data_IF_818680130038
#
_entry.id   IF_818680130038
#
_cell.length_a   1.000
_cell.length_b   1.000
_cell.length_c   1.000
_cell.angle_alpha   90.00
_cell.angle_beta   90.00
_cell.angle_gamma   90.00
#
_symmetry.space_group_name_H-M   'P 1'
#
loop_
_entity.id
_entity.type
_entity.pdbx_description
1 polymer ?
#
# COMPACT_ATOMS: atom_id res chain seq x y z
N UNK A 1 -13.65 -5.27 13.33
CA UNK A 1 -13.88 -5.82 11.82
C UNK A 1 -12.83 -6.04 10.81
N UNK A 2 -13.08 -6.95 9.87
CA UNK A 2 -12.15 -7.35 8.82
C UNK A 2 -12.70 -7.51 7.77
N UNK A 3 -12.20 -6.41 6.57
CA UNK A 3 -13.38 -6.66 4.97
C UNK A 3 -11.75 -7.10 4.32
N UNK A 4 -11.87 -8.05 3.19
CA UNK A 4 -10.67 -8.29 2.48
C UNK A 4 -10.94 -8.52 1.10
N UNK A 5 -10.66 -8.77 0.07
CA UNK A 5 -10.35 -8.73 -1.22
C UNK A 5 -11.43 -7.63 -1.68
N UNK A 6 -11.35 -6.59 -1.53
CA UNK A 6 -12.65 -5.28 -2.11
C UNK A 6 -12.21 -4.62 -3.01
N UNK A 7 -12.76 -4.40 -3.81
CA UNK A 7 -12.25 -4.02 -5.22
C UNK A 7 -11.91 -2.96 -5.34
N UNK A 8 -12.17 -1.94 -4.15
CA UNK A 8 -11.68 -0.51 -3.47
C UNK A 8 -12.12 -0.28 -2.47
N UNK A 9 -11.74 0.64 -1.90
CA UNK A 9 -11.81 1.17 -0.10
C UNK A 9 -11.90 2.78 -0.81
N UNK A 10 -13.39 3.10 -0.78
CA UNK A 10 -13.59 4.76 -0.80
C UNK A 10 -14.52 5.18 0.49
N UNK A 11 -14.75 6.44 0.52
CA UNK A 11 -15.49 7.35 1.61
C UNK A 11 -16.68 6.35 1.59
N UNK A 12 -17.28 6.22 0.23
CA UNK A 12 -19.12 5.82 0.71
C UNK A 12 -18.91 4.16 1.33
N UNK A 13 -17.83 3.75 1.18
CA UNK A 13 -17.74 2.68 1.93
C UNK A 13 -17.63 2.55 3.71
N UNK A 14 -16.46 4.01 3.73
CA UNK A 14 -15.63 3.87 5.19
C UNK A 14 -17.06 4.56 5.73
N UNK A 15 -17.92 5.69 4.96
CA UNK A 15 -19.27 6.44 5.63
C UNK A 15 -20.46 5.59 6.46
N UNK A 16 -20.17 4.05 5.49
CA UNK A 16 -21.18 3.19 5.88
C UNK A 16 -20.84 2.29 6.58
N UNK A 17 -19.36 1.99 7.27
CA UNK A 17 -18.77 1.43 8.21
C UNK A 17 -19.33 1.85 9.34
N UNK A 18 -18.76 3.22 9.46
CA UNK A 18 -18.66 4.15 10.62
C UNK A 18 -20.28 4.20 10.81
N UNK A 19 -21.00 5.08 10.43
CA UNK A 19 -22.48 4.78 10.26
C UNK A 19 -23.55 3.51 11.22
N UNK A 20 -22.73 2.66 10.76
CA UNK A 20 -23.36 1.12 11.12
C UNK A 20 -22.65 0.99 12.57
N UNK A 21 -21.16 1.04 12.85
CA UNK A 21 -20.69 0.17 13.68
C UNK A 21 -20.09 1.28 14.71
N UNK A 22 -20.64 2.81 15.07
CA UNK A 22 -20.09 3.26 15.73
C UNK A 22 -18.83 3.04 16.93
N UNK A 23 -19.48 1.96 17.81
CA UNK A 23 -18.59 1.24 18.96
C UNK A 23 -16.93 0.68 18.23
N UNK A 24 -16.65 0.63 16.79
CA UNK A 24 -15.83 -0.06 16.35
C UNK A 24 -14.59 -0.04 16.70
N UNK A 25 -13.64 -0.42 17.46
CA UNK A 25 -12.44 -0.36 17.93
C UNK A 25 -11.00 -0.82 16.74
N UNK A 26 -11.28 -2.19 16.05
CA UNK A 26 -10.36 -2.50 15.25
C UNK A 26 -11.11 -2.32 13.77
N UNK A 27 -10.98 -1.46 12.94
CA UNK A 27 -11.32 -1.35 11.49
C UNK A 27 -9.68 -2.25 10.51
N UNK A 28 -10.40 -3.38 9.61
CA UNK A 28 -9.16 -3.54 8.97
C UNK A 28 -9.84 -3.28 7.47
N UNK A 29 -10.02 -3.09 6.33
CA UNK A 29 -10.15 -3.19 5.26
C UNK A 29 -8.71 -3.67 4.27
N UNK A 30 -9.16 -4.34 3.10
CA UNK A 30 -8.29 -4.74 2.46
C UNK A 30 -8.01 -5.10 0.61
N UNK A 31 -7.63 -4.33 -0.42
CA UNK A 31 -8.01 -4.39 -1.85
C UNK A 31 -6.77 -5.46 -2.10
N UNK A 32 -5.71 -4.67 -1.59
CA UNK A 32 -4.38 -5.55 -1.82
C UNK A 32 -4.05 -6.99 -1.85
N UNK A 33 -5.18 -7.36 -0.95
CA UNK A 33 -5.28 -9.00 -1.26
C UNK A 33 -6.32 -9.67 -2.04
N UNK A 34 -6.57 -8.97 -3.45
CA UNK A 34 -6.95 -9.25 -4.42
C UNK A 34 -6.03 -9.73 -5.33
N UNK A 35 -4.81 -9.37 -5.23
CA UNK A 35 -3.77 -9.95 -5.98
C UNK A 35 -2.93 -10.75 -6.18
N UNK A 36 -3.51 -11.38 -7.17
CA UNK A 36 -2.89 -12.70 -7.72
C UNK A 36 -1.23 -12.88 -7.94
N UNK A 37 -0.59 -12.53 -6.78
CA UNK A 37 0.89 -13.14 -6.73
C UNK A 37 0.84 -14.93 -6.96
N UNK A 38 0.21 -16.05 -6.44
CA UNK A 38 0.23 -17.05 -6.79
C UNK A 38 0.42 -18.15 -7.79
N UNK A 39 -0.46 -17.02 -9.07
CA UNK A 39 -0.66 -17.81 -10.32
C UNK A 39 0.16 -17.39 -11.52
N UNK A 40 0.08 -16.23 -11.83
CA UNK A 40 0.65 -16.07 -12.77
C UNK A 40 0.70 -14.76 -13.36
N UNK A 41 1.34 -13.94 -14.30
CA UNK A 41 1.89 -12.66 -14.15
C UNK A 41 0.62 -11.95 -15.26
N UNK A 42 -0.24 -12.87 -16.00
CA UNK A 42 -1.47 -12.52 -16.67
C UNK A 42 -2.16 -12.45 -15.58
N UNK A 43 -2.62 -13.10 -14.28
CA UNK A 43 -3.50 -13.46 -13.44
C UNK A 43 -3.01 -12.18 -12.58
N UNK A 44 -1.82 -11.75 -12.33
CA UNK A 44 -1.80 -10.49 -11.34
C UNK A 44 -1.41 -8.96 -12.20
N UNK A 45 -1.63 -9.20 -13.09
CA UNK A 45 -2.12 -8.01 -14.12
C UNK A 45 -3.46 -7.78 -14.20
N UNK A 46 -4.18 -8.97 -14.82
CA UNK A 46 -5.54 -8.68 -14.67
C UNK A 46 -6.31 -8.47 -13.09
N UNK A 47 -5.88 -9.16 -12.24
CA UNK A 47 -6.61 -8.70 -10.85
C UNK A 47 -6.24 -7.55 -10.20
N UNK A 48 -4.79 -6.87 -10.97
CA UNK A 48 -4.69 -5.22 -10.80
C UNK A 48 -5.40 -4.51 -11.29
N UNK A 49 -5.91 -4.69 -12.58
CA UNK A 49 -6.85 -3.91 -13.39
C UNK A 49 -8.05 -3.82 -12.97
N UNK A 50 -8.48 -5.12 -12.13
CA UNK A 50 -10.02 -4.83 -11.56
C UNK A 50 -9.77 -4.43 -10.01
N UNK A 51 -9.07 -3.62 -9.28
CA UNK A 51 -8.92 -3.28 -8.06
C UNK A 51 -7.83 -1.79 -8.12
N UNK A 52 -8.56 -1.08 -7.63
CA UNK A 52 -7.99 0.31 -6.97
C UNK A 52 -6.95 0.06 -5.93
N UNK A 53 -6.40 -0.23 -5.98
CA UNK A 53 -4.97 -0.75 -5.25
C UNK A 53 -4.58 0.62 -4.75
N UNK A 54 -4.06 1.81 -5.49
CA UNK A 54 -3.63 2.63 -5.02
C UNK A 54 -4.32 4.14 -5.27
N UNK A 55 -4.90 4.42 -4.40
CA UNK A 55 -6.07 5.92 -4.20
C UNK A 55 -5.27 7.15 -5.10
N UNK A 56 -3.81 7.07 -4.54
CA UNK A 56 -3.02 8.60 -4.85
C UNK A 56 -3.10 8.72 -6.21
N UNK A 57 -4.26 9.92 -6.38
CA UNK A 57 -4.11 10.03 -8.66
C UNK A 57 -2.66 10.69 -8.74
N UNK A 58 -2.12 10.86 -9.50
CA UNK A 58 -1.06 11.33 -10.06
C UNK A 58 -1.15 13.10 -10.16
N UNK A 59 -2.19 13.26 -10.53
CA UNK A 59 -3.13 14.78 -11.01
C UNK A 59 -2.33 16.18 -10.04
N UNK A 60 -1.38 16.08 -9.21
CA UNK A 60 -1.66 17.33 -8.74
C UNK A 60 -0.30 17.40 -9.79
N UNK A 61 -0.13 17.79 -10.28
CA UNK A 61 0.73 18.62 -11.70
C UNK A 61 0.60 20.41 -11.54
N UNK A 62 -0.60 21.16 -10.73
CA UNK A 62 -0.75 22.51 -10.93
C UNK A 62 -0.32 22.95 -9.55
N UNK A 63 0.43 23.89 -9.69
CA UNK A 63 0.21 24.83 -8.59
C UNK A 63 -0.54 25.77 -8.06
N UNK A 64 -1.88 25.69 -8.67
CA UNK A 64 -2.90 26.02 -7.91
C UNK A 64 -3.99 25.70 -7.12
N UNK A 65 -4.05 24.07 -6.96
CA UNK A 65 -4.31 23.62 -5.80
C UNK A 65 -3.49 23.49 -4.42
N UNK A 66 -2.32 24.14 -4.79
CA UNK A 66 -1.84 23.98 -3.49
C UNK A 66 -1.83 25.11 -2.56
N UNK A 67 -2.40 26.22 -2.87
CA UNK A 67 -3.15 27.27 -2.16
C UNK A 67 -3.74 26.88 -1.17
N UNK A 68 -4.80 26.56 -1.13
CA UNK A 68 -5.81 25.66 0.09
C UNK A 68 -5.13 24.87 1.32
N UNK A 69 -4.23 24.69 0.69
CA UNK A 69 -3.72 23.46 1.87
C UNK A 69 -2.77 24.60 3.24
N UNK A 70 -3.65 24.87 4.03
CA UNK A 70 -3.21 25.55 5.12
C UNK A 70 -1.26 25.27 5.43
N UNK A 71 -0.32 26.02 5.47
CA UNK A 71 1.23 25.41 5.48
C UNK A 71 1.49 24.77 6.84
N UNK A 72 1.22 23.33 6.95
CA UNK A 72 1.42 22.35 8.19
C UNK A 72 3.35 22.80 7.90
N UNK A 73 3.55 22.89 8.98
CA UNK A 73 5.12 23.16 8.85
C UNK A 73 5.30 21.53 8.55
N UNK A 74 5.66 21.37 7.64
CA UNK A 74 6.62 19.68 6.89
C UNK A 74 8.00 20.22 6.51
N UNK A 75 8.44 19.47 6.88
CA UNK A 75 10.17 19.56 7.20
C UNK A 75 10.78 20.08 5.82
N UNK A 76 11.57 20.96 5.10
CA UNK A 76 11.73 21.78 4.01
C UNK A 76 12.32 20.78 3.14
N UNK A 77 13.09 19.38 3.25
CA UNK A 77 13.51 18.52 2.50
C UNK A 77 12.66 17.34 1.34
N UNK A 78 11.35 17.62 1.96
CA UNK A 78 10.10 16.52 0.98
C UNK A 78 10.15 16.95 -0.23
N UNK A 79 9.96 16.73 -1.49
CA UNK A 79 9.70 17.13 -2.36
C UNK A 79 7.83 17.11 -2.07
N UNK A 80 7.58 18.53 -2.74
CA UNK A 80 6.37 19.04 -2.70
C UNK A 80 5.32 18.11 -3.51
N UNK A 81 5.63 17.19 -4.36
CA UNK A 81 4.42 16.47 -5.04
C UNK A 81 4.06 15.14 -3.88
N UNK A 82 4.70 15.16 -3.01
CA UNK A 82 4.50 13.62 -1.79
C UNK A 82 3.01 14.20 -1.17
N UNK A 83 2.91 15.23 -0.82
CA UNK A 83 1.99 15.90 0.21
C UNK A 83 0.59 15.67 -0.05
N UNK A 84 0.50 15.98 -1.45
CA UNK A 84 -1.16 16.91 -1.79
C UNK A 84 -1.87 15.44 -1.90
N UNK A 85 -1.98 14.28 -2.61
CA UNK A 85 -2.29 13.31 -2.78
C UNK A 85 -2.59 12.61 -1.35
N UNK A 86 -1.95 12.57 -0.56
CA UNK A 86 -1.55 11.94 0.84
C UNK A 86 -2.57 12.65 1.57
N UNK A 87 -2.42 13.98 1.49
CA UNK A 87 -3.63 14.94 2.64
C UNK A 87 -4.96 14.62 1.77
N UNK A 88 -5.62 14.77 0.81
CA UNK A 88 -6.55 14.60 0.18
C UNK A 88 -6.99 13.20 0.52
N UNK A 89 -6.26 12.01 0.63
CA UNK A 89 -6.75 10.71 1.15
C UNK A 89 -7.00 10.91 2.65
N UNK A 90 -6.48 11.59 3.11
CA UNK A 90 -6.03 11.76 4.57
C UNK A 90 -7.71 12.04 5.06
N UNK A 91 -7.64 13.72 4.54
CA UNK A 91 -8.86 14.61 4.67
C UNK A 91 -10.33 13.44 4.72
N UNK A 92 -10.40 13.39 3.51
CA UNK A 92 -11.41 12.43 2.76
C UNK A 92 -11.86 11.12 3.84
N UNK A 93 -11.02 10.44 4.21
CA UNK A 93 -11.06 9.23 4.60
C UNK A 93 -11.21 9.56 6.28
N UNK A 94 -10.54 10.41 7.16
CA UNK A 94 -10.71 10.50 8.59
C UNK A 94 -12.28 11.21 8.44
N UNK A 95 -12.62 12.01 7.61
CA UNK A 95 -13.95 12.78 7.65
C UNK A 95 -15.23 11.29 7.80
N UNK A 96 -14.77 10.47 6.76
CA UNK A 96 -15.95 9.27 6.61
C UNK A 96 -15.75 8.76 7.80
N UNK A 97 -14.42 8.10 8.67
CA UNK A 97 -14.38 7.53 9.98
C UNK A 97 -14.47 8.51 10.94
N UNK A 98 -14.35 10.04 11.05
CA UNK A 98 -15.22 10.59 12.21
C UNK A 98 -16.46 10.06 12.96
N UNK A 99 -17.32 9.39 12.50
CA UNK A 99 -18.47 8.83 13.98
C UNK A 99 -17.91 7.95 14.38
N UNK A 100 -16.43 7.10 14.24
CA UNK A 100 -15.71 6.22 14.74
C UNK A 100 -15.18 6.76 16.40
N UNK A 101 -15.93 7.25 17.08
CA UNK A 101 -15.08 7.59 18.35
C UNK A 101 -14.11 6.57 19.35
N UNK A 102 -14.19 5.43 18.82
CA UNK A 102 -13.39 4.65 19.79
C UNK A 102 -12.44 3.55 19.10
N UNK A 103 -12.33 3.96 17.80
CA UNK A 103 -11.29 3.58 16.48
C UNK A 103 -10.03 3.63 17.04
N UNK A 104 -9.33 2.59 17.57
CA UNK A 104 -8.20 2.33 17.93
C UNK A 104 -6.85 1.71 16.86
N UNK A 105 -7.21 1.02 16.14
CA UNK A 105 -6.71 0.69 15.23
C UNK A 105 -7.23 0.61 14.07
N UNK A 106 -6.34 1.19 13.07
CA UNK A 106 -7.00 1.29 11.66
C UNK A 106 -5.89 0.53 10.60
N UNK A 107 -6.00 -0.60 10.01
CA UNK A 107 -5.53 -1.04 8.82
C UNK A 107 -6.52 -0.50 7.51
N UNK A 108 -5.55 -0.01 6.35
CA UNK A 108 -6.10 0.17 4.92
C UNK A 108 -5.24 -0.17 4.06
N UNK A 109 -5.59 -1.27 4.04
CA UNK A 109 -4.80 -2.11 2.67
C UNK A 109 -4.93 -1.90 1.02
N UNK A 110 -4.38 -0.50 1.25
CA UNK A 110 -3.98 0.16 -0.22
C UNK A 110 -2.59 0.32 -0.62
N UNK A 111 -2.27 0.56 -1.34
CA UNK A 111 -0.67 0.88 -1.34
C UNK A 111 -0.66 2.51 -1.51
N UNK A 112 0.40 2.85 -1.06
CA UNK A 112 0.73 4.44 -0.92
C UNK A 112 1.38 5.01 -1.96
N UNK A 113 2.24 3.96 -3.04
CA UNK A 113 2.85 4.18 -4.29
C UNK A 113 2.24 4.97 -4.78
N UNK A 114 2.71 5.93 -6.49
CA UNK A 114 2.32 6.01 -7.27
C UNK A 114 1.86 4.58 -8.09
N UNK A 115 0.46 5.50 -8.73
CA UNK A 115 -0.38 4.24 -9.33
C UNK A 115 0.70 3.55 -10.73
N UNK A 116 1.32 4.17 -11.42
CA UNK A 116 2.34 3.87 -12.23
C UNK A 116 3.74 2.95 -12.02
N UNK A 117 4.05 2.67 -10.18
CA UNK A 117 5.12 1.86 -9.86
C UNK A 117 4.57 0.83 -10.89
N UNK A 118 3.59 0.41 -9.83
CA UNK A 118 2.63 -0.79 -10.53
C UNK A 118 2.98 -1.59 -11.75
N UNK A 119 2.50 -0.79 -13.05
CA UNK A 119 2.38 -0.65 -14.01
C UNK A 119 3.77 -0.67 -14.74
N UNK A 120 4.63 -0.12 -14.37
CA UNK A 120 6.38 0.20 -15.02
C UNK A 120 6.52 -0.73 -14.68
N UNK A 121 6.32 -1.69 -13.17
CA UNK A 121 7.14 -2.59 -12.91
C UNK A 121 6.48 -4.06 -13.89
N UNK A 122 5.36 -4.44 -14.30
CA UNK A 122 4.88 -5.11 -14.81
C UNK A 122 5.70 -4.68 -16.43
N UNK A 123 5.58 -3.67 -16.80
CA UNK A 123 6.38 -3.44 -18.31
C UNK A 123 7.57 -3.91 -18.14
N UNK A 124 8.27 -3.42 -16.95
CA UNK A 124 9.69 -3.69 -16.84
C UNK A 124 10.11 -4.78 -16.82
N UNK A 125 9.27 -5.89 -15.95
CA UNK A 125 9.60 -7.49 -15.82
C UNK A 125 8.46 -8.22 -17.08
N UNK A 126 7.93 -7.55 -18.10
CA UNK A 126 7.32 -8.19 -19.57
C UNK A 126 8.03 -8.92 -20.13
N UNK A 127 9.63 -8.67 -20.18
CA UNK A 127 10.74 -9.46 -20.45
C UNK A 127 10.78 -11.14 -20.22
N UNK A 128 10.40 -10.97 -19.08
CA UNK A 128 10.18 -11.93 -18.05
C UNK A 128 9.53 -13.09 -18.26
N UNK A 129 7.55 -12.19 -18.10
CA UNK A 129 6.62 -12.84 -18.81
C UNK A 129 6.60 -13.11 -20.16
N UNK A 130 7.35 -12.63 -21.21
CA UNK A 130 6.87 -13.11 -22.35
C UNK A 130 7.79 -15.00 -22.58
N UNK A 131 8.89 -14.94 -22.01
CA UNK A 131 9.68 -15.58 -21.58
C UNK A 131 9.16 -17.02 -21.17
N UNK A 132 8.30 -16.75 -20.10
CA UNK A 132 7.85 -17.94 -19.41
C UNK A 132 6.92 -19.07 -20.31
N UNK A 133 7.12 -19.97 -20.21
CA UNK A 133 6.26 -21.22 -20.68
C UNK A 133 4.65 -20.96 -20.49
N UNK A 134 3.80 -20.99 -21.39
CA UNK A 134 1.80 -20.78 -21.27
C UNK A 134 1.94 -22.56 -20.47
N UNK A 135 2.79 -23.49 -19.75
CA UNK A 135 2.10 -24.71 -19.19
C UNK A 135 0.55 -24.23 -18.20
N UNK A 136 -0.52 -25.48 -18.79
CA UNK A 136 -1.15 -25.68 -17.07
C UNK A 136 -0.85 -25.77 -15.74
N UNK A 137 -0.43 -25.16 -15.11
CA UNK A 137 0.06 -25.48 -13.52
C UNK A 137 0.70 -25.88 -13.26
N UNK A 138 2.01 -24.66 -14.16
CA UNK A 138 3.75 -24.64 -13.77
C UNK A 138 3.94 -23.30 -14.55
N UNK A 139 4.43 -22.20 -13.66
CA UNK A 139 4.85 -21.48 -14.23
C UNK A 139 6.82 -21.60 -13.20
N UNK A 140 7.33 -21.49 -13.98
CA UNK A 140 8.57 -21.49 -13.75
C UNK A 140 9.47 -20.38 -12.77
N UNK A 141 8.67 -19.40 -12.75
CA UNK A 141 9.03 -18.23 -11.89
C UNK A 141 7.34 -17.56 -11.56
N UNK A 142 6.74 -17.62 -10.35
CA UNK A 142 5.47 -16.96 -10.32
C UNK A 142 5.88 -15.23 -9.91
N UNK A 143 5.10 -14.92 -10.55
CA UNK A 143 5.10 -12.98 -10.43
C UNK A 143 5.31 -12.62 -9.06
N UNK A 144 5.86 -11.52 -8.88
CA UNK A 144 6.64 -10.81 -7.99
C UNK A 144 6.01 -9.19 -8.06
N UNK A 145 5.75 -8.83 -6.75
CA UNK A 145 5.46 -7.49 -6.94
C UNK A 145 6.97 -6.30 -6.91
N UNK A 146 6.95 -5.29 -6.76
CA UNK A 146 8.10 -3.96 -6.75
C UNK A 146 8.97 -4.20 -5.96
N UNK A 147 8.25 -4.59 -4.74
CA UNK A 147 9.24 -5.40 -3.64
C UNK A 147 10.57 -5.84 -3.45
N UNK A 148 10.25 -6.86 -4.48
CA UNK A 148 11.20 -8.01 -5.19
C UNK A 148 12.34 -7.49 -6.60
N UNK A 149 11.69 -6.53 -6.98
CA UNK A 149 12.72 -5.39 -7.74
C UNK A 149 13.48 -4.43 -7.74
N UNK A 150 14.70 -4.91 -7.96
CA UNK A 150 15.80 -4.39 -7.31
C UNK A 150 15.66 -2.84 -8.16
N UNK A 151 15.43 -2.59 -9.56
CA UNK A 151 15.03 -1.21 -9.85
C UNK A 151 14.09 -0.58 -9.36
N UNK A 152 12.90 -1.52 -9.07
CA UNK A 152 11.77 -0.32 -8.18
C UNK A 152 12.36 -0.28 -6.83
N UNK A 153 12.65 -0.89 -6.10
CA UNK A 153 13.21 -0.78 -5.34
C UNK A 153 13.99 0.40 -4.91
N UNK A 154 14.93 0.34 -5.70
CA UNK A 154 16.23 1.64 -5.65
C UNK A 154 15.64 3.13 -6.55
N UNK A 155 14.25 3.34 -6.73
CA UNK A 155 13.43 4.47 -7.81
C UNK A 155 12.90 4.67 -6.77
N UNK A 156 11.62 3.92 -5.91
CA UNK A 156 10.71 4.44 -5.31
C UNK A 156 10.41 3.95 -3.66
N UNK A 157 11.45 3.22 -3.24
CA UNK A 157 11.12 2.96 -1.95
C UNK A 157 11.21 3.91 -1.10
N UNK A 158 12.25 4.57 -0.92
CA UNK A 158 12.23 5.97 -0.31
C UNK A 158 10.75 6.73 -0.14
N UNK A 159 10.72 7.31 -1.38
CA UNK A 159 9.45 8.07 -1.19
C UNK A 159 8.06 7.26 -1.18
N UNK A 160 8.10 6.59 -1.59
CA UNK A 160 6.69 5.84 -0.95
C UNK A 160 6.93 5.40 0.58
N UNK A 161 8.31 5.22 0.96
CA UNK A 161 8.07 5.14 3.06
C UNK A 161 8.07 6.48 3.23
N UNK A 162 8.58 7.26 3.15
CA UNK A 162 8.44 8.93 3.58
C UNK A 162 6.57 9.24 3.29
N UNK A 163 6.23 8.84 2.37
CA UNK A 163 4.48 9.12 2.36
C UNK A 163 3.66 8.16 2.99
N UNK A 164 3.93 6.74 3.32
CA UNK A 164 3.21 5.98 4.50
C UNK A 164 3.58 6.84 5.92
N UNK A 165 4.70 7.53 6.25
CA UNK A 165 5.18 7.81 7.14
C UNK A 165 4.27 9.12 7.61
N UNK A 166 4.01 9.74 6.27
CA UNK A 166 3.65 11.11 6.66
C UNK A 166 2.07 10.37 6.34
N UNK A 167 1.42 9.94 6.13
CA UNK A 167 0.29 9.36 5.82
C UNK A 167 -0.55 8.92 7.29
N UNK A 168 0.63 8.08 8.03
CA UNK A 168 0.34 7.41 9.67
C UNK A 168 0.33 8.36 10.02
N UNK A 169 1.06 9.37 10.25
CA UNK A 169 1.12 10.90 11.08
C UNK A 169 -0.05 11.50 11.03
N UNK A 170 -0.50 11.99 9.48
CA UNK A 170 -1.63 12.96 9.27
C UNK A 170 -3.01 12.59 10.10
N UNK A 171 -3.09 10.93 10.22
CA UNK A 171 -4.22 10.06 10.30
C UNK A 171 -4.35 10.25 11.66
N UNK A 172 -3.12 9.49 12.37
CA UNK A 172 -3.51 9.85 13.89
C UNK A 172 -3.32 11.26 14.56
N UNK A 173 -3.13 12.14 13.84
CA UNK A 173 -3.45 13.72 14.30
C UNK A 173 -4.73 14.01 14.10
N UNK A 174 -5.45 13.56 13.62
CA UNK A 174 -6.57 13.52 12.60
C UNK A 174 -8.06 13.06 13.29
N UNK A 175 -7.65 11.81 13.83
CA UNK A 175 -8.51 10.80 14.73
C UNK A 175 -8.12 10.97 16.10
N UNK A 176 -8.54 11.38 16.92
CA UNK A 176 -8.42 11.37 18.52
C UNK A 176 -8.20 10.01 19.15
N UNK A 177 -8.85 9.39 18.85
CA UNK A 177 -8.99 7.70 19.03
C UNK A 177 -7.83 6.88 18.80
N UNK A 178 -7.32 7.33 17.44
CA UNK A 178 -6.98 5.96 16.80
C UNK A 178 -5.29 6.54 17.51
N UNK A 179 -5.08 4.74 17.72
CA UNK A 179 -3.67 4.95 18.12
C UNK A 179 -2.54 4.08 17.48
N UNK A 180 -3.05 3.49 16.38
CA UNK A 180 -2.55 2.58 15.15
C UNK A 180 -2.41 2.71 13.75
N UNK A 181 -1.83 3.05 13.03
CA UNK A 181 -2.52 3.12 11.52
C UNK A 181 -1.58 2.19 10.74
N UNK A 182 -2.44 0.89 9.92
CA UNK A 182 -1.01 0.54 8.77
C UNK A 182 -1.75 0.19 7.59
N UNK A 183 -0.93 0.38 6.94
CA UNK A 183 -0.99 0.35 5.22
C UNK A 183 -0.16 -0.90 4.72
N UNK A 184 -0.91 -1.19 3.35
CA UNK A 184 -0.21 -1.89 2.38
C UNK A 184 0.91 -1.34 1.83
N UNK A 185 2.27 -2.05 1.74
CA UNK A 185 3.00 -1.38 1.63
C UNK A 185 3.84 -2.20 0.44
N UNK A 186 4.65 -1.77 -0.79
CA UNK A 186 5.06 -2.78 -2.06
C UNK A 186 6.86 -2.30 -0.98
N UNK A 187 7.23 -1.31 -0.04
CA UNK A 187 8.66 -1.46 0.43
C UNK A 187 8.83 -1.48 1.78
N UNK A 188 8.15 -2.07 2.63
CA UNK A 188 8.11 -2.21 4.13
C UNK A 188 9.74 -1.49 4.44
N UNK A 189 9.07 -0.42 5.88
CA UNK A 189 10.31 -0.25 5.95
C UNK A 189 10.98 -1.96 6.94
N UNK A 190 11.76 -1.99 6.71
CA UNK A 190 13.19 -2.77 7.58
C UNK A 190 12.81 -2.95 9.10
N UNK A 191 11.70 -3.70 9.71
CA UNK A 191 10.98 -3.58 11.25
C UNK A 191 12.67 -3.70 12.03
N UNK A 192 13.25 -2.50 12.62
CA UNK A 192 14.58 -2.77 13.27
C UNK A 192 13.91 -3.64 14.63
N UNK A 193 13.50 -5.00 14.03
CA UNK A 193 13.78 -6.00 14.95
C UNK A 193 14.57 -6.65 15.69
N UNK A 194 15.29 -7.29 16.52
CA UNK A 194 16.57 -8.05 16.59
C UNK A 194 16.81 -8.76 15.73
N UNK A 195 17.49 -9.38 14.70
CA UNK A 195 17.83 -10.42 13.62
C UNK A 195 18.06 -11.28 14.78
N UNK A 196 17.37 -12.31 15.03
CA UNK A 196 18.26 -13.81 15.34
C UNK A 196 18.73 -14.25 14.36
N UNK A 197 20.05 -13.71 14.76
CA UNK A 197 21.24 -14.56 13.85
C UNK A 197 21.02 -16.24 14.05
N UNK A 198 19.96 -16.67 13.10
CA UNK A 198 19.74 -18.40 12.88
C UNK A 198 21.47 -18.35 12.26
N UNK A 199 22.94 -18.93 13.19
CA UNK A 199 23.96 -19.03 12.28
C UNK A 199 23.39 -20.74 11.40
N UNK A 200 24.64 -20.47 10.11
CA UNK A 200 24.23 -22.36 9.81
C UNK A 200 24.73 -23.23 10.17
N UNK A 201 24.02 -23.71 11.03
CA UNK A 201 24.46 -25.29 11.19
C UNK A 201 25.24 -26.49 10.26
N UNK A 202 25.83 -26.61 9.78
CA UNK A 202 26.97 -27.68 9.11
C UNK A 202 26.07 -28.79 9.47
N UNK A 203 25.65 -29.76 8.51
CA UNK A 203 24.84 -31.00 8.34
C UNK A 203 24.85 -31.51 7.39
N UNK A 204 25.44 -32.00 6.04
CA UNK A 204 25.53 -32.79 5.14
C UNK A 204 24.89 -34.24 5.46
N UNK A 205 23.66 -34.86 4.84
CA UNK A 205 24.22 -36.11 4.68
C UNK A 205 23.19 -36.45 3.46
N UNK A 206 23.03 -37.37 2.04
CA UNK A 206 22.94 -37.40 1.01
C UNK A 206 21.51 -38.06 0.82
N UNK A 207 21.15 -37.97 -0.62
CA UNK A 207 19.70 -39.13 -0.78
C UNK A 207 20.57 -39.36 -2.32
N UNK A 208 21.07 -40.34 -2.63
CA UNK A 208 21.44 -41.80 -3.44
C UNK A 208 21.88 -42.17 -2.69
#
# INVERSE_FOLDING_TARGET
MKLTHLPRIDTALLSLIASRFVSLEILELSCTERLDEQCCWLCFEESSTCTIHSPIPDLFVTEEHLTVCRPIAILPSSPRRLTVGVLHLQTSFCKALAPLMRLETLFLGIFLSDVDVFTRHLERCATIVVASPRTPNCYPTPPFGPNACVTCCGQHATEVQERECLAKTLFLRALPSLVNIGFSSWFPLAVCGPKEENAPGLGGDGCL
#
